data_IF_667979814721
#
_entry.id   IF_667979814721
#
_cell.length_a   1.000
_cell.length_b   1.000
_cell.length_c   1.000
_cell.angle_alpha   90.00
_cell.angle_beta   90.00
_cell.angle_gamma   90.00
#
_symmetry.space_group_name_H-M   'P 1'
#
loop_
_entity.id
_entity.type
_entity.pdbx_description
1 polymer ?
#
# COMPACT_ATOMS: atom_id res chain seq x y z
N UNK A 1 -5.78 -8.76 1.78
CA UNK A 1 -4.56 -8.45 1.11
C UNK A 1 -4.97 -8.72 -0.47
N UNK A 2 -4.84 -8.11 -1.75
CA UNK A 2 -5.21 -8.08 -3.30
C UNK A 2 -4.32 -8.05 -3.69
N UNK A 3 -3.06 -7.68 -3.52
CA UNK A 3 -1.71 -7.94 -4.15
C UNK A 3 -0.39 -7.69 -3.73
N UNK A 4 0.48 -7.55 -4.04
CA UNK A 4 1.55 -6.92 -3.45
C UNK A 4 3.00 -7.14 -5.07
N UNK A 5 3.41 -5.34 -4.53
CA UNK A 5 4.03 -4.67 -5.63
C UNK A 5 5.85 -4.86 -4.71
N UNK A 6 6.60 -5.91 -5.86
CA UNK A 6 7.55 -6.29 -5.56
C UNK A 6 8.68 -5.28 -6.25
N UNK A 7 9.57 -4.63 -5.45
CA UNK A 7 10.69 -3.98 -6.37
C UNK A 7 11.98 -4.30 -7.54
N UNK A 8 11.80 -4.72 -8.72
CA UNK A 8 11.79 -5.39 -9.39
C UNK A 8 13.85 -6.29 -9.32
N UNK A 9 14.42 -5.16 -8.81
CA UNK A 9 16.18 -4.84 -9.03
C UNK A 9 16.47 -6.09 -7.60
N UNK A 10 15.74 -5.51 -6.64
CA UNK A 10 15.94 -6.28 -4.91
C UNK A 10 15.24 -7.85 -4.99
N UNK A 11 14.04 -7.86 -5.27
CA UNK A 11 13.06 -8.64 -5.59
C UNK A 11 12.21 -9.01 -4.00
N UNK A 12 12.42 -7.43 -3.51
CA UNK A 12 11.53 -7.96 -2.35
C UNK A 12 10.66 -6.70 -2.52
N UNK A 13 9.55 -7.14 -1.55
CA UNK A 13 7.76 -6.41 -1.61
C UNK A 13 8.23 -5.25 -1.34
N UNK A 14 7.71 -4.41 -1.73
CA UNK A 14 7.90 -2.29 -1.01
C UNK A 14 6.10 -2.11 -0.98
N UNK A 15 5.32 -2.40 -1.55
CA UNK A 15 3.71 -2.33 -1.45
C UNK A 15 2.73 -3.86 -1.10
N UNK A 16 1.86 -3.70 0.00
CA UNK A 16 1.15 -4.56 -0.09
C UNK A 16 -0.48 -3.26 -0.54
N UNK A 17 -1.25 -4.23 -1.48
CA UNK A 17 -2.05 -3.52 -2.06
C UNK A 17 -3.42 -4.19 -1.26
N UNK A 18 -4.14 -3.14 -0.61
CA UNK A 18 -5.53 -3.29 -0.44
C UNK A 18 -6.74 -2.86 -0.82
N UNK A 19 -7.96 -3.79 -1.01
CA UNK A 19 -8.70 -3.40 -1.46
C UNK A 19 -9.96 -2.42 -0.80
N UNK A 20 -9.98 -1.41 -0.61
CA UNK A 20 -11.54 -1.52 0.59
C UNK A 20 -11.83 0.00 -0.08
N UNK A 21 -13.35 0.57 0.66
CA UNK A 21 -14.08 1.57 0.18
C UNK A 21 -14.82 1.80 -0.84
N UNK A 22 -15.15 0.54 -1.83
CA UNK A 22 -16.07 0.56 -2.90
C UNK A 22 -17.22 -0.25 -1.76
N UNK A 23 -18.50 0.56 -2.83
CA UNK A 23 -19.46 -0.68 -2.45
C UNK A 23 -19.62 -1.50 -3.03
N UNK A 24 -19.67 -2.70 -2.45
CA UNK A 24 -20.15 -4.35 -3.26
C UNK A 24 -19.62 -4.99 -4.53
N UNK A 25 -18.03 -4.76 -4.65
CA UNK A 25 -17.65 -4.34 -5.66
C UNK A 25 -17.33 -3.73 -7.00
N UNK A 26 -18.23 -2.67 -6.67
CA UNK A 26 -18.65 -1.39 -7.40
C UNK A 26 -17.61 -0.44 -7.01
N UNK A 27 -16.61 0.00 -7.59
CA UNK A 27 -15.20 1.01 -7.27
C UNK A 27 -14.47 0.88 -6.39
N UNK A 28 -14.32 -0.40 -6.22
CA UNK A 28 -13.23 -0.79 -5.32
C UNK A 28 -11.92 0.28 -5.52
N UNK A 29 -11.54 0.95 -4.04
CA UNK A 29 -10.58 1.22 -4.72
C UNK A 29 -9.50 0.98 -3.48
N UNK A 30 -8.24 0.66 -4.83
CA UNK A 30 -6.78 0.03 -4.20
C UNK A 30 -5.76 1.10 -3.14
N UNK A 31 -5.59 0.55 -2.06
CA UNK A 31 -4.60 0.94 -1.39
C UNK A 31 -3.53 0.68 -1.29
N UNK A 32 -2.17 1.21 -1.92
CA UNK A 32 -0.91 0.94 -1.24
C UNK A 32 -0.23 1.35 -0.17
N UNK A 33 -0.06 0.36 0.80
CA UNK A 33 0.89 -0.04 1.98
C UNK A 33 2.45 0.29 2.12
N UNK A 34 3.20 0.22 2.35
CA UNK A 34 4.56 0.09 2.42
C UNK A 34 4.36 -0.72 3.16
N UNK A 35 5.28 -1.96 2.64
CA UNK A 35 5.41 -3.28 3.38
C UNK A 35 5.65 -3.24 4.65
N UNK A 36 6.92 -2.38 4.89
CA UNK A 36 7.02 -2.89 6.19
C UNK A 36 6.48 -2.22 7.51
N UNK A 37 5.40 -1.68 7.19
CA UNK A 37 4.31 -1.06 8.22
C UNK A 37 2.89 -2.30 7.99
N UNK A 38 3.38 -3.29 7.74
CA UNK A 38 2.89 -4.43 8.20
C UNK A 38 3.15 -5.34 9.04
N UNK A 39 2.55 -6.16 10.16
CA UNK A 39 3.00 -7.26 11.14
C UNK A 39 1.98 -8.35 11.14
N UNK A 40 2.64 -9.59 10.86
CA UNK A 40 2.22 -10.14 10.89
C UNK A 40 1.36 -10.98 12.58
N UNK A 41 0.25 -11.16 12.60
CA UNK A 41 -0.19 -10.99 14.00
C UNK A 41 -0.59 -12.85 13.69
N UNK A 42 0.09 -13.59 14.13
CA UNK A 42 -0.14 -14.95 14.49
C UNK A 42 -1.76 -15.70 15.37
N UNK A 43 -2.02 -14.48 16.27
CA UNK A 43 -3.40 -14.79 17.16
C UNK A 43 -4.57 -14.16 16.07
N UNK A 44 -4.12 -13.52 15.35
CA UNK A 44 -5.51 -12.74 14.42
C UNK A 44 -5.17 -13.45 12.70
N UNK A 45 -4.23 -14.67 12.08
CA UNK A 45 -4.25 -15.27 11.40
C UNK A 45 -3.93 -14.28 10.43
N UNK A 46 -3.37 -13.09 10.73
CA UNK A 46 -3.20 -11.85 9.36
C UNK A 46 -2.03 -10.70 9.47
N UNK A 47 -2.03 -9.85 8.55
CA UNK A 47 -1.53 -8.58 8.51
C UNK A 47 -2.14 -7.57 9.58
N UNK A 48 -1.28 -7.25 10.87
CA UNK A 48 -2.36 -6.06 11.55
C UNK A 48 -0.99 -4.66 10.92
N UNK A 49 -1.82 -3.46 11.17
CA UNK A 49 -0.82 -2.37 10.90
C UNK A 49 -1.36 -1.07 11.72
N UNK A 50 -0.31 -0.60 12.53
CA UNK A 50 -0.55 0.46 13.41
C UNK A 50 -1.01 2.04 12.65
N UNK A 51 -2.28 1.88 11.50
CA UNK A 51 -2.76 3.18 11.13
C UNK A 51 -4.55 3.11 11.63
N UNK A 52 -5.03 4.36 11.67
CA UNK A 52 -6.18 4.98 12.12
C UNK A 52 -6.69 4.78 10.70
N UNK A 53 -8.18 4.07 10.69
CA UNK A 53 -9.05 4.39 9.86
C UNK A 53 -9.37 5.45 8.84
N UNK A 54 -9.42 6.67 9.38
CA UNK A 54 -9.49 8.04 8.54
C UNK A 54 -8.49 8.37 7.94
N UNK A 55 -6.55 7.80 8.10
CA UNK A 55 -5.78 7.82 7.25
C UNK A 55 -5.56 6.34 6.12
N UNK A 56 -6.51 5.67 6.39
CA UNK A 56 -6.45 5.02 5.58
C UNK A 56 -7.51 5.07 4.48
N UNK A 57 -8.43 5.94 4.83
CA UNK A 57 -9.13 6.12 4.18
C UNK A 57 -8.97 7.53 3.47
N UNK A 58 -8.12 8.33 3.97
CA UNK A 58 -7.41 9.28 3.34
C UNK A 58 -6.11 9.24 2.22
N UNK A 59 -6.09 7.92 2.24
CA UNK A 59 -4.66 7.33 1.31
C UNK A 59 -4.49 7.72 0.19
N UNK A 60 -3.87 8.03 -0.71
CA UNK A 60 -3.99 7.66 -2.06
C UNK A 60 -4.69 6.40 -2.63
N UNK A 61 -5.37 5.85 -3.58
CA UNK A 61 -5.95 5.38 -3.92
C UNK A 61 -6.74 5.21 -5.42
N UNK A 62 -6.65 3.79 -6.04
CA UNK A 62 -6.53 3.89 -7.46
C UNK A 62 -7.62 2.99 -8.15
N UNK A 63 -8.23 3.27 -9.14
CA UNK A 63 -9.01 2.18 -10.10
C UNK A 63 -8.62 0.79 -10.28
N UNK A 64 -8.90 -0.21 -10.66
CA UNK A 64 -8.38 -1.27 -11.11
C UNK A 64 -7.78 -1.02 -12.70
N UNK A 65 -8.62 -0.52 -12.94
CA UNK A 65 -8.02 -0.02 -14.82
C UNK A 65 -6.37 0.86 -14.23
N UNK A 66 -6.23 1.88 -13.82
CA UNK A 66 -5.06 2.06 -13.51
C UNK A 66 -3.77 1.61 -12.68
N UNK A 67 -4.54 0.33 -12.55
CA UNK A 67 -3.35 0.01 -12.19
C UNK A 67 -1.68 -0.51 -12.82
N UNK A 68 -2.28 -0.93 -14.02
CA UNK A 68 -1.27 -0.97 -15.14
C UNK A 68 0.15 0.09 -15.39
N UNK A 69 -0.47 1.42 -14.82
CA UNK A 69 0.32 2.64 -14.73
C UNK A 69 1.34 2.89 -13.46
N UNK A 70 1.63 1.52 -12.96
CA UNK A 70 2.26 1.64 -11.41
C UNK A 70 3.52 1.17 -12.04
N UNK A 71 3.97 0.90 -12.65
CA UNK A 71 5.40 0.14 -12.60
C UNK A 71 6.34 1.10 -12.75
N UNK A 72 6.08 2.53 -13.23
CA UNK A 72 7.39 3.57 -13.29
C UNK A 72 7.01 4.46 -12.48
N UNK A 73 5.92 5.45 -12.04
CA UNK A 73 5.97 7.35 -11.99
C UNK A 73 5.24 7.17 -10.42
N UNK A 74 5.17 6.71 -9.42
CA UNK A 74 4.32 6.82 -8.40
C UNK A 74 4.29 6.66 -6.68
N UNK A 75 5.77 5.97 -6.97
CA UNK A 75 6.48 5.60 -5.41
C UNK A 75 6.13 6.31 -4.59
N UNK A 76 7.11 7.88 -5.04
CA UNK A 76 7.15 9.08 -4.09
C UNK A 76 6.31 9.55 -4.08
N UNK A 77 4.82 9.66 -4.64
CA UNK A 77 3.69 10.13 -4.05
C UNK A 77 3.09 9.37 -2.60
N UNK A 78 3.29 8.23 -2.52
CA UNK A 78 2.91 6.88 -1.44
C UNK A 78 3.64 7.23 -0.24
N UNK A 79 5.55 7.48 -0.70
CA UNK A 79 6.26 7.28 0.35
C UNK A 79 5.98 8.55 1.05
N UNK A 80 5.61 10.11 0.34
CA UNK A 80 5.53 11.32 0.85
C UNK A 80 4.14 11.14 1.87
N UNK A 81 2.88 10.42 1.17
CA UNK A 81 2.02 10.41 2.21
C UNK A 81 2.45 9.52 3.67
N UNK A 82 2.86 8.79 3.38
CA UNK A 82 3.58 7.69 4.37
C UNK A 82 4.08 8.51 5.92
N UNK A 83 5.21 9.11 5.08
CA UNK A 83 6.43 10.12 5.49
C UNK A 83 7.36 8.87 5.80
N UNK A 84 7.51 8.22 4.68
CA UNK A 84 8.73 7.78 4.59
C UNK A 84 9.69 9.10 3.91
N UNK A 85 10.63 9.41 4.91
CA UNK A 85 11.44 9.77 5.03
C UNK A 85 13.04 9.26 4.68
N UNK A 86 13.67 9.60 3.24
CA UNK A 86 14.72 8.70 2.91
C UNK A 86 15.71 9.09 4.29
N UNK A 87 15.61 8.28 5.31
CA UNK A 87 16.79 8.23 6.09
C UNK A 87 18.04 7.84 5.31
N UNK A 88 18.50 8.34 4.25
CA UNK A 88 19.84 8.57 4.19
C UNK A 88 21.09 9.17 5.19
N UNK A 89 21.63 8.33 6.25
CA UNK A 89 22.35 8.88 6.79
C UNK A 89 23.12 10.23 6.24
N UNK A 90 23.05 11.33 7.23
CA UNK A 90 24.02 12.35 7.01
C UNK A 90 24.69 11.89 9.21
#
# INVERSE_FOLDING_TARGET
MYDVMLNKVSGKAEYAILSFGGFLGIGDKYHPLPWNQLKYDPRQGGYVINLSRDRLEGAPAYAAGEMSVWDDLRGHDIDDYYGHGTGLAS
#
